data_IF_686635812398
#
_entry.id   IF_686635812398
#
_cell.length_a   1.000
_cell.length_b   1.000
_cell.length_c   1.000
_cell.angle_alpha   90.00
_cell.angle_beta   90.00
_cell.angle_gamma   90.00
#
_symmetry.space_group_name_H-M   'P 1'
#
loop_
_entity.id
_entity.type
_entity.pdbx_description
1 polymer ?
#
# COMPACT_ATOMS: atom_id res chain seq x y z
N UNK A 1 -16.47 -25.49 17.22
CA UNK A 1 -16.06 -24.12 16.44
C UNK A 1 -17.00 -23.03 17.49
N UNK A 2 -18.36 -22.82 17.91
CA UNK A 2 -19.07 -22.27 18.57
C UNK A 2 -18.23 -21.42 19.79
N UNK A 3 -17.69 -22.33 20.48
CA UNK A 3 -17.26 -21.53 21.76
C UNK A 3 -15.87 -20.81 21.12
N UNK A 4 -15.47 -21.03 19.86
CA UNK A 4 -14.16 -20.01 19.83
C UNK A 4 -14.89 -18.97 19.29
N UNK A 5 -15.79 -18.96 18.30
CA UNK A 5 -16.22 -17.26 17.92
C UNK A 5 -16.74 -16.70 18.97
N UNK A 6 -17.36 -17.09 19.94
CA UNK A 6 -17.93 -16.67 21.27
C UNK A 6 -16.46 -15.71 22.24
N UNK A 7 -15.57 -16.61 22.41
CA UNK A 7 -14.16 -16.33 23.03
C UNK A 7 -13.64 -15.44 22.36
N UNK A 8 -13.67 -15.12 21.20
CA UNK A 8 -13.39 -14.26 20.54
C UNK A 8 -13.63 -12.78 20.24
N UNK A 9 -14.84 -12.94 20.78
CA UNK A 9 -15.48 -11.72 20.87
C UNK A 9 -15.48 -11.21 22.26
N UNK A 10 -15.78 -11.71 23.25
CA UNK A 10 -15.30 -11.70 24.77
C UNK A 10 -13.49 -11.19 24.47
N UNK A 11 -12.79 -11.79 24.24
CA UNK A 11 -11.34 -11.30 24.16
C UNK A 11 -11.10 -9.92 23.36
N UNK A 12 -11.84 -9.71 22.21
CA UNK A 12 -11.94 -8.06 21.68
C UNK A 12 -12.35 -7.11 22.38
N UNK A 13 -13.27 -7.52 23.02
CA UNK A 13 -13.93 -6.59 24.21
C UNK A 13 -13.08 -6.20 25.06
N UNK A 14 -12.62 -7.33 25.76
CA UNK A 14 -11.37 -7.14 26.71
C UNK A 14 -9.95 -6.55 26.42
N UNK A 15 -10.00 -6.60 25.04
CA UNK A 15 -8.64 -5.94 24.72
C UNK A 15 -7.19 -7.20 24.72
N UNK A 16 -7.59 -7.96 25.15
CA UNK A 16 -6.63 -9.16 25.41
C UNK A 16 -6.51 -9.57 23.96
N UNK A 17 -4.96 -9.35 23.12
CA UNK A 17 -4.90 -9.68 22.17
C UNK A 17 -3.95 -10.76 21.82
N UNK A 18 -3.39 -11.50 22.94
CA UNK A 18 -2.67 -12.50 23.11
C UNK A 18 -3.47 -13.86 23.13
N UNK A 19 -4.62 -13.55 23.86
CA UNK A 19 -5.51 -15.01 23.52
C UNK A 19 -6.55 -15.12 22.76
N UNK A 20 -7.07 -13.46 21.87
CA UNK A 20 -7.47 -13.30 20.70
C UNK A 20 -6.76 -13.70 19.97
N UNK A 21 -5.48 -13.85 19.46
CA UNK A 21 -4.60 -14.36 18.32
C UNK A 21 -4.56 -16.04 18.55
N UNK A 22 -4.53 -16.78 19.94
CA UNK A 22 -4.95 -17.80 20.33
C UNK A 22 -5.86 -19.08 19.48
N UNK A 23 -6.84 -17.99 20.06
CA UNK A 23 -8.05 -18.71 19.55
C UNK A 23 -8.46 -18.40 17.88
N UNK A 24 -7.75 -17.28 17.35
CA UNK A 24 -8.29 -17.11 16.15
C UNK A 24 -7.18 -18.06 15.31
N UNK A 25 -5.91 -18.77 16.11
CA UNK A 25 -4.86 -19.06 15.24
C UNK A 25 -6.14 -20.54 14.89
N UNK A 26 -6.57 -21.30 15.90
CA UNK A 26 -7.81 -22.37 15.54
C UNK A 26 -8.36 -22.07 14.77
N UNK A 27 -9.51 -21.12 14.53
CA UNK A 27 -10.44 -21.11 13.82
C UNK A 27 -9.98 -20.89 12.40
N UNK A 28 -8.57 -20.23 11.94
CA UNK A 28 -8.29 -20.32 11.17
C UNK A 28 -7.57 -21.34 10.60
N UNK A 29 -7.10 -22.13 10.98
CA UNK A 29 -6.31 -23.29 10.80
C UNK A 29 -7.04 -24.47 10.48
N UNK A 30 -8.32 -24.32 11.30
CA UNK A 30 -9.58 -25.54 10.46
C UNK A 30 -10.30 -24.73 9.50
N UNK A 31 -10.51 -23.04 9.34
CA UNK A 31 -10.80 -22.82 7.81
C UNK A 31 -9.93 -22.74 6.73
N UNK A 32 -8.70 -22.82 6.98
CA UNK A 32 -7.54 -22.59 5.77
C UNK A 32 -7.58 -24.13 5.18
N UNK A 33 -7.51 -25.45 6.71
CA UNK A 33 -7.40 -26.97 5.95
C UNK A 33 -9.15 -27.39 5.70
N UNK A 34 -10.07 -26.77 6.07
CA UNK A 34 -11.08 -26.93 5.08
C UNK A 34 -11.46 -26.60 3.86
N UNK A 35 -10.53 -25.49 3.38
CA UNK A 35 -11.30 -24.70 2.57
C UNK A 35 -10.08 -24.28 1.18
N UNK A 36 -8.98 -24.91 1.83
CA UNK A 36 -7.55 -24.83 0.91
C UNK A 36 -8.18 -25.19 -0.45
N UNK A 37 -9.06 -26.47 -0.90
CA UNK A 37 -9.18 -26.84 -2.10
C UNK A 37 -9.93 -25.96 -3.37
N UNK A 38 -11.63 -25.22 -2.76
CA UNK A 38 -11.81 -24.14 -2.61
C UNK A 38 -11.39 -23.00 -3.16
N UNK A 39 -10.14 -22.50 -2.44
CA UNK A 39 -9.47 -21.39 -2.64
C UNK A 39 -8.47 -21.77 -4.00
N UNK A 40 -8.01 -23.32 -4.07
CA UNK A 40 -6.76 -23.63 -5.54
C UNK A 40 -7.70 -23.57 -6.41
N UNK A 41 -9.17 -23.95 -6.19
CA UNK A 41 -9.98 -24.04 -7.71
C UNK A 41 -10.44 -22.87 -7.74
N UNK A 42 -11.05 -21.50 -6.86
CA UNK A 42 -11.28 -20.45 -7.30
C UNK A 42 -9.67 -19.52 -7.84
N UNK A 43 -8.70 -20.02 -7.18
CA UNK A 43 -7.48 -19.02 -8.05
C UNK A 43 -6.98 -19.60 -9.38
N UNK A 44 -7.45 -20.90 -9.98
CA UNK A 44 -7.30 -21.46 -11.38
C UNK A 44 -8.61 -20.81 -12.10
N UNK A 45 -9.79 -20.84 -11.54
CA UNK A 45 -10.77 -20.32 -12.29
C UNK A 45 -10.62 -18.54 -12.46
N UNK A 46 -10.09 -17.97 -11.66
CA UNK A 46 -9.76 -16.56 -11.87
C UNK A 46 -8.59 -16.44 -12.92
N UNK A 47 -7.59 -17.30 -12.74
CA UNK A 47 -6.40 -17.67 -13.74
C UNK A 47 -7.58 -17.52 -15.35
N UNK A 48 -7.90 -18.20 -15.59
CA UNK A 48 -8.19 -18.63 -16.63
C UNK A 48 -9.34 -17.84 -17.27
N UNK A 49 -10.30 -17.09 -16.46
CA UNK A 49 -11.40 -15.79 -16.61
C UNK A 49 -10.09 -15.05 -16.97
N UNK A 50 -9.28 -14.87 -16.43
CA UNK A 50 -8.70 -13.26 -16.98
C UNK A 50 -7.54 -13.99 -18.41
N UNK A 51 -7.28 -15.22 -18.48
CA UNK A 51 -6.91 -15.97 -19.84
C UNK A 51 -7.85 -15.78 -21.07
N UNK A 52 -9.18 -15.77 -20.56
CA UNK A 52 -10.12 -15.55 -21.30
C UNK A 52 -10.35 -14.37 -21.66
N UNK A 53 -10.32 -13.61 -20.74
CA UNK A 53 -10.56 -12.04 -21.25
C UNK A 53 -9.59 -11.36 -21.81
N UNK A 54 -8.31 -11.95 -21.34
CA UNK A 54 -7.52 -11.61 -22.86
C UNK A 54 -7.24 -11.88 -24.22
N UNK A 55 -7.39 -12.75 -24.53
CA UNK A 55 -8.10 -13.54 -25.76
C UNK A 55 -9.15 -13.29 -26.38
N UNK A 56 -10.15 -12.84 -25.53
CA UNK A 56 -11.51 -12.24 -26.39
C UNK A 56 -10.61 -10.70 -26.30
N UNK A 57 -10.15 -9.67 -25.56
CA UNK A 57 -10.00 -8.59 -25.91
C UNK A 57 -8.74 -8.48 -27.06
N UNK A 58 -7.74 -9.37 -26.84
CA UNK A 58 -7.32 -8.95 -28.39
C UNK A 58 -7.49 -9.58 -30.03
N UNK A 59 -8.84 -10.73 -29.45
CA UNK A 59 -9.47 -11.32 -30.67
C UNK A 59 -10.30 -9.97 -31.44
N UNK A 60 -11.08 -9.46 -30.36
CA UNK A 60 -11.97 -8.22 -30.70
C UNK A 60 -11.48 -6.48 -31.02
N UNK A 61 -10.32 -6.67 -30.83
CA UNK A 61 -8.92 -5.08 -30.89
C UNK A 61 -9.47 -4.25 -29.91
N UNK A 62 -10.46 -4.79 -28.89
CA UNK A 62 -11.16 -3.77 -27.87
C UNK A 62 -9.91 -3.23 -26.58
N UNK A 63 -8.70 -2.53 -27.95
CA UNK A 63 -8.10 -1.75 -27.42
C UNK A 63 -8.61 -0.60 -26.76
N UNK A 64 -8.83 -0.38 -26.03
CA UNK A 64 -9.53 0.94 -25.62
C UNK A 64 -8.09 2.20 -25.35
N UNK A 65 -8.28 3.47 -26.06
CA UNK A 65 -6.87 4.19 -25.82
C UNK A 65 -6.81 4.53 -24.03
N UNK A 66 -5.95 4.25 -23.65
CA UNK A 66 -5.96 4.73 -21.86
C UNK A 66 -5.93 6.31 -21.86
N UNK A 67 -6.68 5.97 -20.58
CA UNK A 67 -7.21 7.12 -20.37
C UNK A 67 -5.91 8.26 -19.56
N UNK A 68 -6.12 9.42 -19.17
CA UNK A 68 -4.78 10.32 -18.99
C UNK A 68 -4.19 9.45 -17.22
N UNK A 69 -5.32 9.49 -16.79
CA UNK A 69 -5.18 8.73 -15.50
C UNK A 69 -4.63 7.49 -15.17
N UNK A 70 -5.08 6.46 -16.59
CA UNK A 70 -3.99 4.91 -16.59
C UNK A 70 -2.31 5.08 -17.08
N UNK A 71 -2.73 6.22 -18.06
CA UNK A 71 -1.31 6.55 -18.40
C UNK A 71 -0.59 6.99 -17.08
N UNK A 72 -0.63 7.64 -16.24
CA UNK A 72 -0.10 7.92 -14.48
C UNK A 72 -0.26 6.50 -13.55
N UNK A 73 -0.75 6.05 -13.71
CA UNK A 73 -1.06 4.99 -12.78
C UNK A 73 0.09 4.12 -13.63
N UNK A 74 0.10 3.76 -14.51
CA UNK A 74 0.69 3.06 -15.61
C UNK A 74 2.34 3.17 -15.29
N UNK A 75 2.74 4.49 -15.65
CA UNK A 75 3.69 5.40 -15.17
C UNK A 75 4.59 4.72 -14.00
N UNK A 76 3.57 5.35 -12.86
CA UNK A 76 4.06 5.15 -11.53
C UNK A 76 4.06 3.32 -11.05
N UNK A 77 3.48 2.48 -11.40
CA UNK A 77 3.22 1.28 -11.15
C UNK A 77 4.77 0.78 -12.31
N UNK A 78 5.58 1.07 -12.90
CA UNK A 78 6.79 1.07 -14.34
C UNK A 78 7.70 1.81 -13.29
N UNK A 79 7.52 2.81 -12.84
CA UNK A 79 8.81 3.14 -11.87
C UNK A 79 9.06 2.68 -10.56
N UNK A 80 8.29 1.70 -10.21
CA UNK A 80 7.88 0.13 -8.69
C UNK A 80 9.20 -0.24 -9.80
N UNK A 81 8.99 -1.04 -10.78
CA UNK A 81 10.11 -2.21 -11.79
C UNK A 81 11.55 -1.04 -12.10
N UNK A 82 11.28 -0.11 -12.48
CA UNK A 82 12.37 0.53 -12.99
C UNK A 82 12.80 2.22 -12.39
N UNK A 83 13.42 1.74 -11.49
CA UNK A 83 12.98 3.71 -10.89
C UNK A 83 14.35 4.59 -11.46
N UNK A 84 14.84 3.80 -11.59
CA UNK A 84 16.31 4.76 -12.67
C UNK A 84 15.90 5.17 -13.65
N UNK A 85 15.42 4.33 -14.59
CA UNK A 85 14.41 4.63 -15.69
C UNK A 85 13.46 5.60 -15.88
N UNK A 86 12.47 5.26 -14.46
CA UNK A 86 11.50 5.80 -14.13
C UNK A 86 11.64 7.53 -13.69
N UNK A 87 12.82 7.77 -12.91
CA UNK A 87 12.82 9.25 -12.62
C UNK A 87 13.85 9.97 -13.33
N UNK A 88 14.43 9.50 -14.48
CA UNK A 88 15.17 9.58 -15.88
C UNK A 88 14.39 10.46 -16.82
N UNK A 89 12.80 9.98 -17.15
CA UNK A 89 11.80 10.00 -17.45
C UNK A 89 11.15 11.02 -17.02
N UNK A 90 10.63 10.91 -15.61
CA UNK A 90 9.80 11.94 -15.30
C UNK A 90 10.80 13.50 -15.39
N UNK A 91 11.86 13.26 -15.32
CA UNK A 91 12.98 14.86 -15.80
C UNK A 91 13.07 14.92 -16.91
N UNK A 92 13.19 14.29 -17.89
CA UNK A 92 13.30 14.57 -19.37
C UNK A 92 12.29 14.31 -20.23
N UNK A 93 11.68 13.59 -20.19
CA UNK A 93 9.98 13.78 -21.31
C UNK A 93 8.73 14.26 -20.62
N UNK A 94 8.88 14.71 -19.23
CA UNK A 94 7.74 15.32 -18.91
C UNK A 94 6.68 14.45 -18.90
N UNK A 95 7.06 12.91 -18.95
CA UNK A 95 5.86 12.33 -18.59
C UNK A 95 5.16 12.04 -17.25
N UNK A 96 5.34 13.04 -16.01
CA UNK A 96 4.84 13.17 -15.16
C UNK A 96 4.34 14.51 -14.82
N UNK A 97 3.20 15.09 -14.21
CA UNK A 97 2.11 15.74 -14.17
C UNK A 97 2.44 16.71 -12.56
N UNK A 98 2.12 18.26 -12.20
CA UNK A 98 1.95 18.59 -11.06
C UNK A 98 0.52 17.65 -10.49
N UNK A 99 -0.39 17.24 -11.24
CA UNK A 99 -1.50 17.26 -10.87
C UNK A 99 -1.24 15.58 -10.91
N UNK A 100 -1.04 15.06 -11.67
CA UNK A 100 -0.68 13.27 -10.87
C UNK A 100 0.37 13.36 -10.08
N UNK A 101 1.41 14.40 -9.29
CA UNK A 101 2.06 14.32 -8.16
C UNK A 101 1.24 14.41 -6.99
N UNK A 102 -0.03 15.70 -7.22
CA UNK A 102 -0.52 15.77 -6.32
C UNK A 102 -2.05 14.67 -6.07
N UNK A 103 -2.05 14.41 -6.80
CA UNK A 103 -3.38 12.74 -6.51
C UNK A 103 -2.55 11.32 -5.87
N UNK A 104 -1.17 11.66 -6.09
CA UNK A 104 -0.48 10.26 -5.28
C UNK A 104 0.23 10.70 -4.09
N UNK A 105 0.24 12.42 -3.69
CA UNK A 105 0.40 12.95 -2.47
C UNK A 105 -1.42 12.49 -1.92
N UNK A 106 -2.46 12.79 -2.05
CA UNK A 106 -3.65 12.58 -1.60
C UNK A 106 -3.82 10.82 -1.73
N UNK A 107 -3.40 9.98 -2.38
CA UNK A 107 -3.58 8.67 -2.39
C UNK A 107 -2.39 8.02 -1.23
N UNK A 108 -1.13 9.16 -1.11
CA UNK A 108 -0.52 8.96 0.62
C UNK A 108 -1.40 8.97 1.87
N UNK A 109 -1.86 10.36 1.59
CA UNK A 109 -2.56 10.41 2.88
C UNK A 109 -4.22 9.47 3.20
N UNK A 110 -4.41 9.09 2.46
CA UNK A 110 -5.66 8.06 2.46
C UNK A 110 -4.89 6.84 2.70
N UNK A 111 -4.18 6.44 2.13
CA UNK A 111 -3.42 5.02 2.27
C UNK A 111 -2.77 4.75 3.92
N UNK A 112 -2.22 5.98 4.65
CA UNK A 112 -1.96 6.00 5.21
C UNK A 112 -3.37 6.33 6.88
N UNK A 113 -3.58 7.10 6.48
CA UNK A 113 -4.69 7.26 7.02
C UNK A 113 -5.58 5.92 7.59
N UNK A 114 -5.53 5.36 5.96
CA UNK A 114 -6.74 4.14 6.27
C UNK A 114 -5.29 2.79 6.48
N UNK A 115 -4.61 2.61 6.76
CA UNK A 115 -3.64 1.43 7.69
C UNK A 115 -4.13 2.53 9.00
N UNK A 116 -4.12 3.26 9.81
CA UNK A 116 -4.42 3.41 11.03
C UNK A 116 -5.64 3.17 11.38
N UNK A 117 -6.65 2.89 10.82
CA UNK A 117 -7.91 2.72 10.81
C UNK A 117 -8.26 1.31 10.32
N UNK A 118 -7.77 0.63 9.34
CA UNK A 118 -8.23 -0.61 9.13
C UNK A 118 -7.40 -1.54 9.57
N UNK A 119 -5.83 -1.47 9.93
CA UNK A 119 -5.59 -2.22 10.63
C UNK A 119 -5.96 -3.74 11.31
N UNK A 120 -5.78 -4.86 11.14
CA UNK A 120 -6.68 -5.67 11.85
C UNK A 120 -6.23 -5.57 13.20
N UNK A 121 -7.21 -6.18 14.28
CA UNK A 121 -7.31 -5.76 15.60
C UNK A 121 -6.13 -6.29 16.45
N UNK A 122 -5.59 -7.53 16.17
CA UNK A 122 -4.13 -8.02 16.65
C UNK A 122 -3.32 -6.55 16.51
N UNK A 123 -2.67 -6.33 15.54
CA UNK A 123 -1.85 -5.20 14.95
C UNK A 123 -2.03 -3.73 15.05
N UNK A 124 -3.51 -3.50 15.34
CA UNK A 124 -4.06 -2.06 15.68
C UNK A 124 -3.86 -1.57 16.75
N UNK A 125 -2.17 -0.40 17.05
CA UNK A 125 -1.83 0.14 17.79
C UNK A 125 -2.58 1.23 18.53
N UNK A 126 -3.74 1.99 17.42
CA UNK A 126 -4.34 3.29 17.46
C UNK A 126 -4.98 3.04 18.62
N UNK A 127 -5.04 4.11 19.18
CA UNK A 127 -5.41 4.27 20.60
C UNK A 127 -7.01 5.07 19.89
N UNK A 128 -8.24 5.00 20.82
CA UNK A 128 -9.82 5.33 20.48
C UNK A 128 -9.64 6.75 20.24
N UNK A 129 -8.72 7.61 20.45
CA UNK A 129 -8.94 8.85 21.04
C UNK A 129 -7.65 9.70 19.76
N UNK A 130 -7.19 8.69 18.60
CA UNK A 130 -6.30 9.49 17.96
C UNK A 130 -6.90 10.21 16.83
N UNK A 131 -7.06 11.63 16.78
CA UNK A 131 -7.97 12.14 15.70
C UNK A 131 -6.99 12.02 14.38
N UNK A 132 -8.45 12.19 13.16
CA UNK A 132 -7.87 12.02 11.72
C UNK A 132 -7.23 13.34 11.69
N UNK A 133 -7.31 14.30 12.04
CA UNK A 133 -6.30 15.71 11.57
C UNK A 133 -4.71 15.27 12.46
N UNK A 134 -4.70 15.10 13.24
CA UNK A 134 -3.75 14.37 13.88
C UNK A 134 -3.03 13.42 12.77
N UNK A 135 -3.21 12.30 12.49
CA UNK A 135 -3.10 11.52 11.49
C UNK A 135 -2.57 12.11 10.15
N UNK A 136 -3.59 12.67 9.79
CA UNK A 136 -2.79 13.34 8.51
C UNK A 136 -1.91 14.25 9.08
N UNK A 137 -1.61 15.12 9.91
CA UNK A 137 -0.66 15.90 10.59
C UNK A 137 0.70 14.90 10.38
N UNK A 138 0.72 13.67 11.00
CA UNK A 138 1.64 13.28 11.29
C UNK A 138 2.75 12.51 9.45
N UNK A 139 1.67 12.34 8.77
CA UNK A 139 2.25 12.07 7.09
C UNK A 139 2.45 13.44 6.74
N UNK A 140 1.37 14.10 6.64
CA UNK A 140 1.64 15.68 5.55
C UNK A 140 2.98 16.65 5.91
N UNK A 141 3.29 16.48 7.29
CA UNK A 141 4.40 17.61 7.94
C UNK A 141 5.42 16.99 7.55
N UNK A 142 6.24 15.61 7.56
CA UNK A 142 7.50 14.70 7.28
C UNK A 142 7.72 15.27 5.61
N UNK A 143 6.16 15.15 5.11
CA UNK A 143 6.51 14.70 3.51
C UNK A 143 6.82 16.27 3.20
N UNK A 144 6.13 17.16 3.43
CA UNK A 144 6.83 18.72 3.37
C UNK A 144 7.97 19.32 3.80
N UNK A 145 8.18 18.69 4.79
CA UNK A 145 9.61 19.20 5.13
C UNK A 145 10.76 18.23 4.36
N UNK A 146 10.48 17.08 3.78
CA UNK A 146 11.41 16.44 2.99
C UNK A 146 11.35 17.00 1.44
N UNK A 147 10.18 17.79 0.81
CA UNK A 147 10.30 18.58 0.08
C UNK A 147 11.14 19.71 0.01
N UNK A 148 10.77 20.06 0.96
CA UNK A 148 11.67 21.58 1.58
C UNK A 148 12.83 21.33 1.44
N UNK A 149 13.14 20.40 2.32
CA UNK A 149 14.72 20.11 2.35
C UNK A 149 15.36 19.56 1.11
N UNK A 150 14.69 18.60 0.53
CA UNK A 150 15.47 18.49 -1.05
C UNK A 150 15.86 19.66 -1.79
N UNK A 151 15.05 19.61 -1.88
CA UNK A 151 14.89 21.82 -2.81
C UNK A 151 16.01 22.57 -2.10
N UNK A 152 15.96 22.65 -1.01
CA UNK A 152 17.17 23.32 -0.42
C UNK A 152 18.62 23.10 -0.36
N UNK A 153 18.54 21.53 -0.11
CA UNK A 153 20.28 20.94 -0.40
C UNK A 153 20.48 21.46 -2.21
N UNK A 154 19.23 20.77 -3.09
CA UNK A 154 19.91 20.97 -4.33
C UNK A 154 20.22 22.34 -4.82
N UNK A 155 19.58 23.44 -4.10
CA UNK A 155 19.32 25.44 -4.37
C UNK A 155 21.14 25.22 -3.80
N UNK A 156 21.69 24.89 -2.88
CA UNK A 156 22.78 25.55 -2.22
C UNK A 156 23.97 24.44 -2.77
N UNK A 157 23.85 23.24 -3.48
CA UNK A 157 24.72 22.12 -4.48
C UNK A 157 25.02 22.79 -5.84
N UNK A 158 24.45 23.85 -6.49
CA UNK A 158 24.44 24.59 -7.67
C UNK A 158 23.21 23.22 -8.78
N UNK A 159 22.52 22.76 -8.12
CA UNK A 159 22.06 21.92 -8.75
C UNK A 159 20.77 22.54 -9.48
N UNK A 160 20.30 21.96 -10.77
CA UNK A 160 19.48 22.24 -11.57
C UNK A 160 18.37 21.96 -11.66
N UNK A 161 17.72 21.15 -9.87
CA UNK A 161 16.67 20.92 -9.43
C UNK A 161 15.77 21.73 -9.29
N UNK A 162 14.72 22.18 -9.98
CA UNK A 162 13.27 22.85 -9.79
C UNK A 162 12.34 22.59 -8.58
N UNK A 163 12.31 23.11 -7.98
CA UNK A 163 10.83 22.88 -6.94
C UNK A 163 10.03 22.34 -7.68
N UNK A 164 9.29 21.91 -8.34
CA UNK A 164 8.52 21.40 -9.16
C UNK A 164 8.92 19.97 -9.70
N UNK A 165 10.01 20.03 -10.22
CA UNK A 165 10.75 19.08 -10.45
C UNK A 165 11.17 17.84 -8.73
N UNK A 166 11.28 18.14 -7.62
CA UNK A 166 11.30 18.00 -6.36
C UNK A 166 9.96 17.08 -6.08
N UNK A 167 9.41 18.33 -5.82
CA UNK A 167 7.80 17.98 -5.32
C UNK A 167 7.17 16.85 -6.42
N UNK A 168 7.48 16.22 -7.45
CA UNK A 168 6.78 15.43 -8.55
C UNK A 168 7.81 14.47 -8.46
N UNK A 169 9.00 13.88 -7.98
CA UNK A 169 9.65 13.14 -8.15
C UNK A 169 9.25 12.48 -6.36
N UNK A 170 9.39 13.19 -5.43
CA UNK A 170 9.04 12.96 -4.41
C UNK A 170 7.63 12.38 -4.22
N UNK A 171 6.62 12.80 -5.36
CA UNK A 171 5.04 12.08 -4.73
C UNK A 171 5.16 10.33 -5.59
N UNK A 172 6.26 10.35 -6.65
CA UNK A 172 6.44 9.07 -7.40
C UNK A 172 7.16 8.49 -6.42
N UNK A 173 8.28 8.58 -5.93
CA UNK A 173 9.15 8.14 -4.61
C UNK A 173 8.19 7.38 -3.49
N UNK A 174 7.17 7.82 -3.57
CA UNK A 174 5.65 7.26 -2.20
C UNK A 174 5.42 6.07 -3.28
N UNK A 175 5.37 6.08 -4.43
CA UNK A 175 4.82 4.99 -5.12
C UNK A 175 4.78 3.50 -4.43
N UNK A 176 5.86 3.17 -3.71
CA UNK A 176 5.79 1.61 -2.75
C UNK A 176 5.03 1.75 -1.85
N UNK A 177 5.10 2.61 -0.96
CA UNK A 177 4.47 2.68 0.12
C UNK A 177 2.63 2.55 -0.42
N UNK A 178 2.39 3.71 -1.10
CA UNK A 178 1.16 3.67 -1.98
C UNK A 178 -0.10 2.14 -2.31
N UNK A 179 1.02 1.33 -2.80
CA UNK A 179 0.89 -0.06 -3.63
C UNK A 179 0.87 -1.10 -2.51
N UNK A 180 2.00 -0.79 -1.59
CA UNK A 180 2.03 -1.89 -0.81
C UNK A 180 1.36 -2.30 0.56
N UNK A 181 1.64 -0.87 1.04
CA UNK A 181 0.56 -1.09 2.34
C UNK A 181 -0.78 -1.48 2.24
N UNK A 182 -1.53 -1.24 1.06
CA UNK A 182 -3.02 -1.85 1.31
C UNK A 182 -2.65 -3.55 1.27
N UNK A 183 -1.85 -4.01 0.84
CA UNK A 183 -1.58 -5.63 1.01
C UNK A 183 -1.03 -6.13 2.77
N UNK A 184 -0.31 -4.94 3.28
CA UNK A 184 0.46 -5.48 4.64
C UNK A 184 -1.59 -5.02 5.57
N UNK A 185 -2.15 -4.33 4.78
CA UNK A 185 -3.74 -4.08 5.88
C UNK A 185 -4.26 -5.22 5.64
N UNK A 186 -4.28 -6.00 4.33
CA UNK A 186 -5.14 -7.01 4.08
C UNK A 186 -4.42 -8.27 4.58
N UNK A 187 -3.18 -8.45 4.88
CA UNK A 187 -2.58 -9.52 5.76
C UNK A 187 -2.76 -9.51 7.15
N UNK A 188 -2.82 -8.12 7.82
CA UNK A 188 -2.94 -7.87 8.85
C UNK A 188 -4.60 -8.62 9.62
N UNK A 189 -5.08 -9.21 8.80
CA UNK A 189 -6.96 -9.87 8.91
C UNK A 189 -6.30 -11.08 9.19
N UNK A 190 -5.06 -11.72 8.38
CA UNK A 190 -4.77 -13.52 8.20
C UNK A 190 -3.96 -13.81 9.45
N UNK A 191 -3.21 -12.74 9.17
CA UNK A 191 -2.07 -12.94 10.57
C UNK A 191 -2.25 -13.06 12.13
N UNK A 192 -1.31 -14.00 12.76
CA UNK A 192 -1.23 -13.96 13.88
C UNK A 192 -0.42 -13.31 14.88
N UNK A 193 -0.33 -13.07 16.02
CA UNK A 193 -0.11 -12.50 16.97
C UNK A 193 1.71 -13.04 16.58
N UNK A 194 2.16 -14.27 16.33
CA UNK A 194 3.60 -15.26 16.64
C UNK A 194 3.93 -14.78 15.30
N UNK A 195 3.19 -14.47 14.51
CA UNK A 195 3.58 -13.93 12.79
C UNK A 195 3.67 -12.48 12.77
N UNK A 196 4.10 -11.68 13.95
CA UNK A 196 4.02 -10.23 13.89
C UNK A 196 5.40 -9.53 13.05
N UNK A 197 6.34 -10.65 13.09
CA UNK A 197 7.33 -10.44 12.33
C UNK A 197 7.10 -10.11 10.44
N UNK A 198 6.27 -10.86 10.12
CA UNK A 198 5.75 -10.65 8.54
C UNK A 198 5.71 -8.97 8.47
N UNK A 199 4.95 -8.77 9.18
CA UNK A 199 4.09 -6.98 9.42
C UNK A 199 5.06 -6.19 9.68
N UNK A 200 5.63 -6.61 10.16
CA UNK A 200 7.01 -5.31 11.15
C UNK A 200 7.75 -5.52 9.82
N UNK A 201 8.32 -6.61 9.74
CA UNK A 201 9.38 -6.61 8.49
C UNK A 201 8.80 -5.72 7.13
N UNK A 202 8.03 -6.57 6.63
CA UNK A 202 6.72 -6.14 5.46
C UNK A 202 6.73 -4.35 5.24
N UNK A 203 6.27 -3.86 6.66
CA UNK A 203 6.11 -2.72 6.57
C UNK A 203 7.63 -1.74 6.88
N UNK A 204 8.54 -2.12 7.46
CA UNK A 204 10.19 -1.84 7.37
C UNK A 204 10.77 -1.82 5.81
N UNK A 205 10.78 -2.54 5.73
CA UNK A 205 11.11 -2.80 3.59
C UNK A 205 10.21 -1.64 2.88
N UNK A 206 8.89 -2.02 3.02
CA UNK A 206 8.26 -0.69 1.80
C UNK A 206 8.36 0.95 2.42
N UNK A 207 9.16 1.40 4.34
CA UNK A 207 9.73 2.54 4.15
C UNK A 207 11.09 3.26 3.58
N UNK A 208 11.88 1.87 3.99
CA UNK A 208 13.12 1.54 3.26
C UNK A 208 13.04 1.67 1.78
N UNK A 209 12.45 1.02 0.89
CA UNK A 209 12.27 0.97 -0.18
C UNK A 209 11.66 2.57 -0.75
N UNK A 210 10.46 3.38 -0.63
CA UNK A 210 10.53 4.37 -0.52
C UNK A 210 11.36 5.81 -0.27
N UNK A 211 11.96 5.42 0.90
CA UNK A 211 13.11 6.71 1.34
C UNK A 211 14.18 6.25 0.17
N UNK A 212 14.66 5.12 -0.42
CA UNK A 212 16.11 4.80 -1.09
C UNK A 212 15.07 5.17 -2.37
N UNK A 213 14.20 5.43 -2.76
CA UNK A 213 13.55 6.20 -4.62
C UNK A 213 13.69 6.83 -3.98
#
# INVERSE_FOLDING_TARGET
>A
QQCYTEALEHFKIANEKELYSECFWELRDTFINNSIIYFIVAAVGLYVLWKLIEWIRDRYNLYRKPTSLQKHCRFAWSMLRHPIDGFYYAKTEQKASVVSATVLYIALIVVFVADQMFRGFIFNNSTKDTSVLMTVALIAVPVVLWIVGNHMVSSISDGEGTFRQVYICTAYAATPYIFLTPVIIALSYVLTQNEAFVITLGSIVIVAWTVIL
#
